data_IF_466543053563
#
_entry.id   IF_466543053563
#
_cell.length_a   1.000
_cell.length_b   1.000
_cell.length_c   1.000
_cell.angle_alpha   90.00
_cell.angle_beta   90.00
_cell.angle_gamma   90.00
#
_symmetry.space_group_name_H-M   'P 1'
#
loop_
_entity.id
_entity.type
_entity.pdbx_description
1 polymer ?
#
# COMPACT_ATOMS: atom_id res chain seq x y z
N UNK A 1 -5.66 16.62 3.16
CA UNK A 1 -5.61 15.33 2.43
C UNK A 1 -4.96 13.83 3.11
N UNK A 2 -6.20 13.12 3.69
CA UNK A 2 -6.11 12.06 4.62
C UNK A 2 -5.08 10.91 3.92
N UNK A 3 -4.00 10.38 4.36
CA UNK A 3 -3.13 9.29 3.85
C UNK A 3 -3.59 8.12 4.26
N UNK A 4 -4.21 7.64 3.11
CA UNK A 4 -5.21 5.68 3.56
C UNK A 4 -4.30 5.01 3.96
N UNK A 5 -4.07 4.15 5.05
CA UNK A 5 -3.39 3.25 5.40
C UNK A 5 -4.06 2.01 4.04
N UNK A 6 -3.15 1.15 4.34
CA UNK A 6 -3.39 -0.23 3.83
C UNK A 6 -3.66 -0.64 5.15
N UNK A 7 -4.95 -1.06 5.72
CA UNK A 7 -5.57 -1.87 6.41
C UNK A 7 -6.12 -3.27 5.95
N UNK A 8 -5.58 -4.12 6.53
CA UNK A 8 -6.30 -5.29 6.13
C UNK A 8 -7.61 -5.19 6.87
N UNK A 9 -8.82 -4.97 5.77
CA UNK A 9 -9.89 -5.02 6.84
C UNK A 9 -10.45 -6.35 7.37
N UNK A 10 -11.40 -6.33 8.41
CA UNK A 10 -11.84 -7.48 8.76
C UNK A 10 -13.09 -8.09 8.27
N UNK A 11 -13.16 -9.27 8.01
CA UNK A 11 -14.35 -9.82 7.40
C UNK A 11 -15.83 -9.36 7.96
N UNK A 12 -16.04 -9.02 9.07
CA UNK A 12 -17.11 -8.38 9.19
C UNK A 12 -17.38 -6.54 9.02
N UNK A 13 -16.04 -6.17 8.97
CA UNK A 13 -15.79 -4.82 8.04
C UNK A 13 -16.21 -4.75 6.77
N UNK A 14 -15.84 -5.70 6.15
CA UNK A 14 -16.02 -5.79 5.24
C UNK A 14 -17.90 -5.96 4.54
N UNK A 15 -18.43 -7.07 5.48
CA UNK A 15 -19.79 -6.84 5.58
C UNK A 15 -20.24 -5.43 5.90
N UNK A 16 -20.23 -4.77 6.94
CA UNK A 16 -20.57 -3.52 7.02
C UNK A 16 -20.82 -2.63 6.01
N UNK A 17 -19.20 -2.48 5.34
CA UNK A 17 -18.91 -1.55 4.17
C UNK A 17 -19.52 -1.78 2.75
N UNK A 18 -20.33 -3.39 2.77
CA UNK A 18 -20.83 -3.62 1.95
C UNK A 18 -22.83 -3.71 2.01
N UNK A 19 -22.62 -3.45 3.17
CA UNK A 19 -24.46 -2.91 3.49
C UNK A 19 -24.45 -1.69 3.58
N UNK A 20 -23.83 -1.18 4.08
CA UNK A 20 -23.65 0.58 3.90
C UNK A 20 -23.86 0.91 2.61
N UNK A 21 -23.28 0.29 1.29
CA UNK A 21 -22.90 0.40 0.07
C UNK A 21 -24.30 0.48 -0.76
N UNK A 22 -25.08 -0.69 -0.62
CA UNK A 22 -25.88 -0.93 -0.63
C UNK A 22 -27.36 -0.14 -0.49
N UNK A 23 -27.43 0.20 0.82
CA UNK A 23 -28.72 0.73 1.53
C UNK A 23 -28.92 2.43 1.73
N UNK A 24 -27.76 2.69 1.57
CA UNK A 24 -27.17 4.34 2.36
C UNK A 24 -26.62 4.42 3.09
N UNK A 25 -26.30 5.84 3.81
CA UNK A 25 -26.11 5.72 5.06
C UNK A 25 -27.22 5.40 6.19
N UNK A 26 -26.50 4.95 6.95
CA UNK A 26 -27.24 3.55 8.33
C UNK A 26 -26.95 4.27 9.75
N UNK A 27 -27.88 3.44 10.37
CA UNK A 27 -27.93 4.37 11.84
C UNK A 27 -27.32 3.19 12.18
N UNK A 28 -26.74 3.47 13.56
CA UNK A 28 -25.89 2.24 14.38
C UNK A 28 -26.67 0.53 14.69
N UNK A 29 -28.29 1.66 15.07
CA UNK A 29 -29.39 0.38 15.62
C UNK A 29 -29.55 -0.51 14.17
N UNK A 30 -29.52 -0.52 12.82
CA UNK A 30 -29.50 -0.60 11.60
C UNK A 30 -28.37 -1.70 11.53
N UNK A 31 -27.05 -0.94 11.70
CA UNK A 31 -25.90 -2.05 11.50
C UNK A 31 -25.49 -2.98 12.42
N UNK A 32 -26.10 -2.76 14.00
CA UNK A 32 -26.20 -3.96 15.02
C UNK A 32 -26.23 -5.22 14.84
N UNK A 33 -27.74 -5.54 13.57
CA UNK A 33 -27.85 -7.55 13.79
C UNK A 33 -26.54 -7.88 12.84
N UNK A 34 -26.15 -7.16 11.61
CA UNK A 34 -25.11 -7.54 10.84
C UNK A 34 -23.67 -8.31 11.20
N UNK A 35 -23.28 -7.60 12.48
CA UNK A 35 -21.93 -8.29 13.24
C UNK A 35 -22.86 -8.88 14.27
N UNK A 36 -23.50 -9.07 15.14
CA UNK A 36 -23.88 -10.03 16.19
C UNK A 36 -23.20 -9.52 17.64
N UNK A 37 -22.36 -7.97 17.75
CA UNK A 37 -21.17 -7.61 18.37
C UNK A 37 -22.12 -6.57 19.39
N UNK A 38 -21.56 -6.59 20.62
CA UNK A 38 -22.16 -5.45 21.32
C UNK A 38 -21.65 -4.15 20.92
N UNK A 39 -22.75 -3.31 21.49
CA UNK A 39 -22.86 -2.20 20.66
C UNK A 39 -21.14 -1.32 21.00
N UNK A 40 -20.69 -1.89 22.36
CA UNK A 40 -19.58 -1.04 22.44
C UNK A 40 -18.14 -1.61 21.70
N UNK A 41 -18.19 -2.38 21.47
CA UNK A 41 -17.37 -2.86 20.51
C UNK A 41 -17.56 -2.42 18.35
N UNK A 42 -19.09 -2.61 18.68
CA UNK A 42 -19.40 -2.13 17.23
C UNK A 42 -18.90 -0.08 16.72
N UNK A 43 -19.62 0.31 18.19
CA UNK A 43 -18.92 1.77 18.00
C UNK A 43 -17.26 1.86 17.52
N UNK A 44 -16.36 0.93 18.92
CA UNK A 44 -14.73 1.38 18.32
C UNK A 44 -14.79 1.05 17.01
N UNK A 45 -15.59 -0.68 16.54
CA UNK A 45 -15.18 -0.32 14.81
C UNK A 45 -15.55 0.56 13.89
N UNK A 46 -16.41 1.03 13.85
CA UNK A 46 -17.27 2.36 13.62
C UNK A 46 -16.16 3.66 13.59
N UNK A 47 -15.46 3.38 14.58
CA UNK A 47 -15.02 4.80 14.86
C UNK A 47 -13.37 4.48 14.49
N UNK A 48 -13.36 3.12 13.96
CA UNK A 48 -11.34 3.18 13.64
C UNK A 48 -11.41 2.95 12.15
N UNK A 49 -13.20 2.51 11.62
CA UNK A 49 -13.11 2.73 10.38
C UNK A 49 -13.13 4.37 9.99
N UNK A 50 -13.78 5.31 10.75
CA UNK A 50 -13.54 6.32 10.36
C UNK A 50 -12.52 7.23 10.66
N UNK A 51 -11.42 6.92 11.54
CA UNK A 51 -10.04 6.78 11.63
C UNK A 51 -9.50 6.51 10.44
N UNK A 52 -9.57 5.49 10.03
CA UNK A 52 -9.37 4.70 8.71
C UNK A 52 -9.43 5.38 6.93
N UNK A 53 -10.17 6.85 7.16
CA UNK A 53 -10.75 7.26 6.22
C UNK A 53 -12.20 6.33 5.23
N UNK A 54 -12.25 5.17 5.95
CA UNK A 54 -13.46 4.96 5.22
C UNK A 54 -14.91 4.81 5.32
N UNK A 55 -15.10 5.60 6.24
CA UNK A 55 -16.71 6.17 6.90
C UNK A 55 -16.59 7.84 7.33
N UNK A 56 -17.54 8.23 6.76
CA UNK A 56 -17.97 9.63 7.19
C UNK A 56 -19.39 9.60 7.74
N UNK A 57 -19.56 10.76 9.19
CA UNK A 57 -20.92 10.91 9.11
C UNK A 57 -21.04 11.68 8.79
N UNK A 58 -22.16 11.65 8.60
CA UNK A 58 -23.35 12.69 7.52
C UNK A 58 -23.80 13.26 9.05
N UNK A 59 -23.72 14.86 8.77
CA UNK A 59 -24.21 15.86 9.22
C UNK A 59 -25.22 16.50 8.67
N UNK A 60 -26.66 16.20 9.48
CA UNK A 60 -27.79 16.85 8.83
C UNK A 60 -29.19 15.94 9.36
N UNK A 61 -29.01 14.60 9.64
CA UNK A 61 -29.76 13.41 10.16
C UNK A 61 -30.18 13.92 11.73
N UNK A 62 -31.27 13.62 11.82
CA UNK A 62 -31.76 13.68 12.94
C UNK A 62 -31.12 12.42 14.14
N UNK A 63 -30.48 11.24 13.39
CA UNK A 63 -29.70 10.69 14.21
C UNK A 63 -27.74 10.17 13.49
N UNK A 64 -27.01 10.22 14.38
CA UNK A 64 -25.98 9.46 13.93
C UNK A 64 -25.66 8.92 12.78
N UNK A 65 -25.78 8.70 11.53
CA UNK A 65 -25.62 8.17 9.95
C UNK A 65 -24.37 8.02 9.85
N UNK A 66 -24.31 6.89 9.03
CA UNK A 66 -22.39 6.82 8.98
C UNK A 66 -22.69 6.16 7.16
N UNK A 67 -22.10 6.85 6.64
CA UNK A 67 -21.51 6.58 4.88
C UNK A 67 -20.38 6.37 4.31
N UNK A 68 -20.58 6.11 3.40
CA UNK A 68 -18.56 5.37 2.83
C UNK A 68 -18.60 7.20 2.74
N UNK A 69 -16.62 7.01 2.91
CA UNK A 69 -15.77 8.54 2.24
C UNK A 69 -16.17 7.80 0.66
N UNK A 70 -16.34 9.06 0.06
CA UNK A 70 -16.12 9.10 -1.50
C UNK A 70 -14.77 8.45 -2.09
N UNK A 71 -13.61 9.14 -1.10
CA UNK A 71 -12.29 8.43 -1.71
C UNK A 71 -12.08 7.18 -1.01
N UNK A 72 -12.54 6.07 -0.25
CA UNK A 72 -12.72 4.97 -0.37
C UNK A 72 -13.58 4.10 -0.97
N UNK A 73 -14.60 4.82 -1.79
CA UNK A 73 -15.21 3.85 -2.73
C UNK A 73 -14.49 3.20 -3.76
N UNK A 74 -13.68 3.83 -4.41
CA UNK A 74 -12.75 3.10 -5.14
C UNK A 74 -11.94 1.95 -4.53
N UNK A 75 -11.28 1.82 -3.65
CA UNK A 75 -10.46 1.12 -3.13
C UNK A 75 -11.30 -0.38 -2.36
N UNK A 76 -12.89 0.24 -2.48
CA UNK A 76 -13.32 -1.05 -1.91
C UNK A 76 -13.78 -1.92 -3.39
N UNK A 77 -13.76 -0.88 -4.50
CA UNK A 77 -13.48 -1.91 -5.72
C UNK A 77 -12.41 -2.85 -5.97
N UNK A 78 -11.16 -2.27 -5.23
CA UNK A 78 -9.64 -2.77 -5.47
C UNK A 78 -9.69 -3.67 -4.50
N UNK A 79 -10.48 -3.87 -3.49
CA UNK A 79 -10.32 -4.59 -1.88
C UNK A 79 -11.16 -5.66 -2.10
N UNK A 80 -11.81 -5.86 -2.87
CA UNK A 80 -12.83 -6.68 -3.10
C UNK A 80 -12.50 -7.52 -4.74
N UNK A 81 -11.99 -6.52 -5.63
CA UNK A 81 -11.58 -7.26 -6.43
C UNK A 81 -10.10 -8.36 -5.96
N UNK A 82 -10.37 -9.62 -5.63
CA UNK A 82 -9.66 -10.95 -5.20
C UNK A 82 -8.27 -10.49 -6.03
N UNK A 83 -7.22 -10.53 -5.58
CA UNK A 83 -5.92 -10.02 -5.87
C UNK A 83 -5.48 -10.81 -6.53
N UNK A 84 -5.46 -9.71 -8.05
CA UNK A 84 -4.35 -10.19 -9.45
C UNK A 84 -4.05 -11.50 -8.81
N UNK A 85 -4.26 -12.83 -9.47
CA UNK A 85 -3.50 -14.33 -8.88
C UNK A 85 -2.25 -13.88 -9.09
N UNK A 86 -1.52 -13.92 -8.14
CA UNK A 86 0.16 -14.10 -8.36
C UNK A 86 0.74 -14.17 -9.37
N UNK A 87 1.17 -13.08 -10.12
CA UNK A 87 1.86 -13.40 -11.31
C UNK A 87 2.66 -14.07 -11.22
N UNK A 88 2.75 -14.85 -12.32
CA UNK A 88 3.64 -16.28 -12.43
C UNK A 88 4.97 -15.85 -12.18
N UNK A 89 5.35 -17.13 -10.71
CA UNK A 89 6.65 -16.04 -10.48
C UNK A 89 7.77 -15.77 -12.16
N UNK A 90 8.28 -14.43 -12.15
CA UNK A 90 9.23 -14.27 -13.80
C UNK A 90 10.04 -15.15 -13.55
N UNK A 91 10.10 -15.91 -14.62
CA UNK A 91 11.30 -17.28 -14.75
C UNK A 91 12.71 -16.60 -13.94
N UNK A 92 13.17 -16.98 -13.44
CA UNK A 92 14.62 -16.62 -12.87
C UNK A 92 15.28 -17.30 -14.21
N UNK A 93 15.85 -15.82 -14.72
CA UNK A 93 16.90 -15.97 -16.05
C UNK A 93 17.92 -16.69 -15.30
N UNK A 94 18.54 -17.26 -16.39
CA UNK A 94 19.88 -18.42 -16.28
C UNK A 94 20.36 -17.75 -14.82
N UNK A 95 21.08 -18.33 -13.99
CA UNK A 95 22.16 -18.31 -13.07
C UNK A 95 23.48 -17.84 -13.93
N UNK A 96 24.09 -17.00 -13.89
CA UNK A 96 25.47 -16.26 -14.08
C UNK A 96 26.70 -17.52 -13.78
N UNK A 97 27.26 -17.53 -14.44
CA UNK A 97 28.40 -18.47 -14.45
C UNK A 97 28.46 -17.84 -13.51
N UNK A 98 29.64 -18.76 -12.67
CA UNK A 98 30.60 -18.16 -11.66
C UNK A 98 31.71 -17.26 -12.24
N UNK A 99 31.93 -16.34 -11.76
CA UNK A 99 33.24 -15.24 -12.68
C UNK A 99 34.43 -16.37 -12.33
N UNK A 100 35.24 -16.76 -13.60
CA UNK A 100 36.31 -17.67 -13.39
C UNK A 100 37.65 -16.30 -13.88
N UNK A 101 38.09 -15.85 -12.61
CA UNK A 101 39.63 -15.22 -13.02
C UNK A 101 40.33 -16.04 -13.21
N UNK A 102 41.03 -16.00 -14.28
CA UNK A 102 42.09 -16.57 -14.81
C UNK A 102 43.50 -16.30 -14.05
N UNK A 103 44.14 -16.34 -12.87
CA UNK A 103 45.14 -15.77 -11.80
C UNK A 103 46.46 -15.82 -12.93
N UNK A 104 46.62 -16.90 -13.74
CA UNK A 104 48.21 -16.70 -14.62
C UNK A 104 48.22 -16.86 -16.16
N UNK A 105 46.60 -16.27 -16.60
CA UNK A 105 46.84 -16.08 -17.65
C UNK A 105 47.04 -14.39 -17.98
N UNK A 106 48.50 -13.89 -18.11
CA UNK A 106 48.83 -12.89 -17.76
C UNK A 106 47.92 -11.68 -18.86
N UNK A 107 47.17 -11.84 -19.30
CA UNK A 107 45.93 -11.12 -20.13
C UNK A 107 44.86 -10.79 -19.59
N UNK A 108 44.88 -10.43 -18.29
CA UNK A 108 43.53 -9.97 -17.71
C UNK A 108 43.37 -8.15 -17.91
N UNK A 109 42.93 -8.08 -19.14
CA UNK A 109 41.77 -6.79 -19.32
C UNK A 109 41.02 -6.19 -18.49
N UNK A 110 40.62 -6.21 -17.11
CA UNK A 110 39.39 -5.21 -16.97
C UNK A 110 38.58 -4.72 -17.68
N UNK A 111 36.81 -5.31 -17.54
CA UNK A 111 36.14 -4.67 -18.34
C UNK A 111 35.86 -3.25 -17.79
N UNK A 112 36.39 -2.39 -18.74
CA UNK A 112 35.84 -0.64 -18.16
C UNK A 112 34.71 -0.48 -17.55
N UNK A 113 34.32 0.02 -16.40
CA UNK A 113 33.68 0.05 -15.79
C UNK A 113 32.40 1.48 -16.06
N UNK A 114 30.90 0.95 -16.77
CA UNK A 114 30.36 1.90 -17.02
C UNK A 114 29.34 2.17 -16.49
N UNK A 115 29.41 3.59 -15.91
CA UNK A 115 28.48 3.74 -15.00
C UNK A 115 26.41 3.56 -15.07
N UNK A 116 26.19 2.82 -14.16
CA UNK A 116 24.92 2.84 -14.42
C UNK A 116 23.79 4.15 -14.93
N UNK A 117 24.17 5.31 -14.88
CA UNK A 117 23.26 6.52 -15.01
C UNK A 117 24.34 7.64 -15.30
N UNK A 118 24.21 8.40 -16.51
CA UNK A 118 24.17 9.76 -16.89
C UNK A 118 25.05 9.97 -15.70
N UNK A 119 26.03 11.14 -15.96
CA UNK A 119 26.22 11.95 -14.39
C UNK A 119 26.91 11.37 -13.53
N UNK A 120 26.90 10.36 -13.07
CA UNK A 120 27.42 9.65 -12.18
C UNK A 120 29.05 9.89 -11.81
N UNK A 121 29.92 9.87 -12.78
CA UNK A 121 30.96 10.42 -12.61
C UNK A 121 31.63 11.75 -12.26
N UNK A 122 30.37 13.10 -12.93
CA UNK A 122 30.98 14.36 -12.86
C UNK A 122 31.41 14.95 -11.59
N UNK A 123 31.65 14.15 -11.09
CA UNK A 123 32.54 14.50 -9.43
C UNK A 123 34.31 14.25 -10.18
N UNK A 124 34.15 13.71 -10.64
CA UNK A 124 35.98 13.50 -11.63
C UNK A 124 36.45 14.63 -11.94
N UNK A 125 35.75 15.39 -12.77
CA UNK A 125 35.54 16.71 -13.20
C UNK A 125 35.54 17.83 -12.16
N UNK A 126 35.83 17.82 -11.02
CA UNK A 126 35.71 18.43 -9.97
C UNK A 126 37.33 18.39 -8.89
N UNK A 127 37.97 19.89 -9.30
CA UNK A 127 39.34 19.63 -8.46
C UNK A 127 38.93 19.63 -7.28
N UNK A 128 39.68 18.61 -6.78
CA UNK A 128 39.77 18.37 -5.24
C UNK A 128 40.59 19.37 -4.74
N UNK A 129 39.76 20.30 -3.52
CA UNK A 129 40.35 21.50 -3.00
C UNK A 129 40.82 20.67 -1.66
N UNK A 130 41.87 20.57 -1.52
CA UNK A 130 42.09 20.02 0.02
C UNK A 130 42.64 21.29 0.96
N UNK A 131 41.47 21.00 2.49
CA UNK A 131 41.72 22.07 3.15
C UNK A 131 43.23 21.54 3.93
N UNK A 132 43.93 22.49 3.98
CA UNK A 132 44.89 22.03 5.17
C UNK A 132 44.46 22.55 6.12
N UNK A 133 44.00 21.86 7.42
CA UNK A 133 44.21 21.87 8.67
C UNK A 133 45.61 22.49 9.48
#
# INVERSE_FOLDING_TARGET
MQKLKKNRLSEDSKRLLAHIKVNGPQTLQQLRPLTGENESNLIKRLRNLRTGGWLVVVDGAPVLSWNICAAAAPLFEQGLAAKRSKAEPKPMGEMPLPRQIRVMDGHYVPTPFTPARAGSLDFSSIASRGVRC
#
